data_IF_564625418457
#
_entry.id   IF_564625418457
#
_cell.length_a   1.000
_cell.length_b   1.000
_cell.length_c   1.000
_cell.angle_alpha   90.00
_cell.angle_beta   90.00
_cell.angle_gamma   90.00
#
_symmetry.space_group_name_H-M   'P 1'
#
loop_
_entity.id
_entity.type
_entity.pdbx_description
1 polymer ?
#
# COMPACT_ATOMS: atom_id res chain seq x y z
N UNK A 1 -12.15 -22.80 4.34
CA UNK A 1 -13.09 -21.97 3.28
C UNK A 1 -11.61 -21.91 1.83
N UNK A 2 -13.10 -22.23 0.90
CA UNK A 2 -12.21 -21.48 -0.50
C UNK A 2 -12.46 -20.49 -0.89
N UNK A 3 -11.22 -19.90 -1.31
CA UNK A 3 -11.44 -18.53 -1.66
C UNK A 3 -11.76 -18.32 -2.69
N UNK A 4 -12.77 -17.24 -3.23
CA UNK A 4 -13.74 -17.31 -4.84
C UNK A 4 -12.37 -16.54 -5.47
N UNK A 5 -12.43 -17.30 -6.78
CA UNK A 5 -11.51 -16.67 -7.26
C UNK A 5 -12.44 -16.07 -8.67
N UNK A 6 -12.42 -14.93 -9.20
CA UNK A 6 -13.30 -13.79 -9.88
C UNK A 6 -12.13 -12.96 -11.47
N UNK A 7 -12.80 -12.95 -12.07
CA UNK A 7 -11.56 -12.14 -13.34
C UNK A 7 -11.97 -10.76 -12.88
N UNK A 8 -11.42 -9.61 -13.38
CA UNK A 8 -11.69 -8.17 -13.71
C UNK A 8 -12.75 -7.86 -14.58
N UNK A 9 -13.03 -7.18 -14.61
CA UNK A 9 -14.25 -6.38 -15.91
C UNK A 9 -15.35 -7.66 -16.30
N UNK A 10 -15.34 -8.19 -15.32
CA UNK A 10 -16.33 -9.47 -15.61
C UNK A 10 -17.46 -9.78 -14.97
N UNK A 11 -18.69 -10.38 -15.55
CA UNK A 11 -20.06 -10.41 -15.04
C UNK A 11 -20.54 -11.55 -14.78
N UNK A 12 -20.62 -11.86 -13.04
CA UNK A 12 -20.80 -12.92 -12.58
C UNK A 12 -22.53 -13.26 -11.88
N UNK A 13 -22.79 -14.31 -11.47
CA UNK A 13 -24.11 -14.56 -11.00
C UNK A 13 -23.99 -14.44 -9.68
N UNK A 14 -25.08 -13.54 -8.91
CA UNK A 14 -24.92 -13.53 -7.12
C UNK A 14 -24.27 -14.94 -6.21
N UNK A 15 -24.99 -16.00 -7.17
CA UNK A 15 -25.00 -17.57 -6.60
C UNK A 15 -22.82 -17.31 -6.30
N UNK A 16 -22.37 -17.25 -7.10
CA UNK A 16 -20.85 -17.70 -7.02
C UNK A 16 -20.67 -16.81 -5.41
N UNK A 17 -21.00 -15.91 -4.93
CA UNK A 17 -20.72 -15.32 -3.87
C UNK A 17 -20.96 -15.68 -2.72
N UNK A 18 -22.16 -16.64 -3.14
CA UNK A 18 -22.74 -16.84 -2.15
C UNK A 18 -22.06 -17.36 -0.33
N UNK A 19 -20.42 -17.61 -0.42
CA UNK A 19 -19.82 -17.77 0.71
C UNK A 19 -18.83 -16.93 1.22
N UNK A 20 -18.96 -15.54 0.71
CA UNK A 20 -18.58 -14.53 1.08
C UNK A 20 -19.23 -13.43 1.28
N UNK A 21 -20.36 -13.32 2.01
CA UNK A 21 -21.48 -12.31 2.05
C UNK A 21 -20.91 -10.90 2.41
N UNK A 22 -20.56 -11.52 3.44
CA UNK A 22 -19.94 -10.10 4.43
C UNK A 22 -18.68 -9.22 3.39
N UNK A 23 -17.66 -10.14 3.19
CA UNK A 23 -16.81 -9.36 1.90
C UNK A 23 -17.93 -8.22 1.37
N UNK A 24 -18.80 -8.99 0.31
CA UNK A 24 -19.02 -8.82 -0.74
C UNK A 24 -20.15 -7.32 0.41
N UNK A 25 -20.63 -7.42 1.04
CA UNK A 25 -21.57 -6.45 1.33
C UNK A 25 -20.69 -5.45 1.47
N UNK A 26 -19.58 -5.74 1.95
CA UNK A 26 -18.78 -4.31 2.02
C UNK A 26 -17.99 -3.39 1.47
N UNK A 27 -18.08 -4.25 0.24
CA UNK A 27 -17.44 -3.97 -1.62
C UNK A 27 -18.02 -3.43 -2.76
N UNK A 28 -19.16 -3.71 -2.01
CA UNK A 28 -20.50 -3.37 -3.07
C UNK A 28 -20.92 -2.42 -3.30
N UNK A 29 -20.89 -1.86 -4.44
CA UNK A 29 -21.27 -0.26 -5.15
C UNK A 29 -20.45 0.91 -4.17
N UNK A 30 -19.27 0.67 -3.02
CA UNK A 30 -18.44 1.51 -3.37
C UNK A 30 -17.42 1.63 -3.75
N UNK A 31 -16.63 3.47 -4.12
CA UNK A 31 -16.06 3.40 -4.72
C UNK A 31 -14.73 3.45 -4.28
N UNK A 32 -13.69 3.43 -4.80
CA UNK A 32 -12.18 3.26 -4.16
C UNK A 32 -11.60 3.69 -3.81
N UNK A 33 -11.96 5.03 -3.45
CA UNK A 33 -11.68 5.94 -2.74
C UNK A 33 -12.39 6.08 -1.17
N UNK A 34 -14.05 5.52 -1.49
CA UNK A 34 -14.03 4.90 -0.05
C UNK A 34 -13.00 3.94 0.50
N UNK A 35 -13.38 2.70 -0.22
CA UNK A 35 -12.08 1.32 0.04
C UNK A 35 -10.80 2.06 0.32
N UNK A 36 -9.85 2.85 -0.25
CA UNK A 36 -8.46 3.47 0.47
C UNK A 36 -8.98 3.94 1.89
N UNK A 37 -9.97 4.99 1.88
CA UNK A 37 -10.19 5.25 3.35
C UNK A 37 -10.49 4.17 4.20
N UNK A 38 -10.76 3.34 4.28
CA UNK A 38 -11.38 1.97 5.27
C UNK A 38 -9.92 0.69 5.10
N UNK A 39 -8.66 1.26 4.22
CA UNK A 39 -7.29 0.86 4.99
C UNK A 39 -7.06 -0.62 3.73
N UNK A 40 -7.80 -0.62 2.50
CA UNK A 40 -7.21 -0.99 1.17
C UNK A 40 -5.77 -0.17 0.54
N UNK A 41 -5.07 -0.96 0.19
CA UNK A 41 -3.76 -0.22 -0.87
C UNK A 41 -4.36 -0.50 -2.30
N UNK A 42 -4.11 1.03 -2.79
CA UNK A 42 -5.05 0.86 -4.21
C UNK A 42 -3.74 1.36 -5.09
N UNK A 43 -3.15 1.05 -6.19
CA UNK A 43 -2.17 1.68 -7.27
C UNK A 43 -2.97 1.88 -8.21
N UNK A 44 -2.26 2.64 -8.70
CA UNK A 44 -1.51 4.03 -8.65
C UNK A 44 -2.14 4.42 -7.30
N UNK A 45 -1.28 5.39 -6.48
CA UNK A 45 -1.71 6.15 -5.79
C UNK A 45 -2.42 7.98 -6.09
N UNK A 46 -1.85 7.98 -7.26
CA UNK A 46 -2.42 9.05 -7.81
C UNK A 46 -4.32 9.10 -8.20
N UNK A 47 -5.12 8.09 -8.48
CA UNK A 47 -6.17 7.68 -8.44
C UNK A 47 -7.23 8.54 -7.18
N UNK A 48 -5.89 8.77 -6.47
CA UNK A 48 -6.59 9.68 -4.98
C UNK A 48 -6.53 10.94 -5.01
N UNK A 49 -6.44 11.36 -6.40
CA UNK A 49 -5.97 12.47 -7.03
C UNK A 49 -6.50 13.50 -7.68
N UNK A 50 -7.32 12.14 -8.43
CA UNK A 50 -7.91 12.73 -10.18
C UNK A 50 -9.49 12.49 -9.77
N UNK A 51 -10.06 13.55 -10.58
CA UNK A 51 -11.08 13.85 -10.48
C UNK A 51 -11.91 13.15 -11.62
N UNK A 52 -11.24 12.47 -12.23
CA UNK A 52 -11.62 11.54 -13.11
C UNK A 52 -12.18 10.09 -13.28
N UNK A 53 -13.47 9.79 -14.26
CA UNK A 53 -13.75 8.33 -14.18
C UNK A 53 -13.20 7.51 -13.19
N UNK A 54 -12.27 7.69 -13.01
CA UNK A 54 -11.49 6.17 -12.06
C UNK A 54 -11.84 6.41 -10.64
N UNK A 55 -12.32 7.62 -10.34
CA UNK A 55 -12.86 7.46 -8.74
C UNK A 55 -14.09 7.09 -8.65
N UNK A 56 -15.19 6.63 -9.72
CA UNK A 56 -16.01 6.29 -9.45
C UNK A 56 -16.44 4.66 -9.44
N UNK A 57 -15.04 4.20 -9.99
CA UNK A 57 -14.40 2.88 -10.31
C UNK A 57 -15.25 2.26 -9.25
N UNK A 58 -15.86 1.00 -9.55
CA UNK A 58 -16.11 0.59 -8.08
C UNK A 58 -15.47 -0.98 -7.99
N UNK A 59 -15.16 -1.91 -7.05
CA UNK A 59 -14.49 -3.03 -6.91
C UNK A 59 -15.66 -4.44 -7.59
N UNK A 60 -16.97 -3.74 -6.81
CA UNK A 60 -18.18 -4.75 -7.29
C UNK A 60 -18.99 -3.85 -7.63
N UNK A 61 -19.65 -3.99 -8.73
CA UNK A 61 -21.19 -2.86 -8.36
C UNK A 61 -22.21 -4.13 -8.85
N UNK A 62 -23.39 -3.87 -8.41
CA UNK A 62 -25.11 -4.91 -9.30
C UNK A 62 -25.46 -3.92 -10.42
N UNK A 63 -26.12 -5.49 -10.78
CA UNK A 63 -26.40 -4.44 -12.24
C UNK A 63 -27.23 -6.08 -12.64
N UNK A 64 -28.65 -5.67 -12.71
CA UNK A 64 -29.44 -6.32 -12.54
C UNK A 64 -29.50 -7.66 -12.60
N UNK A 65 -29.22 -7.56 -11.03
CA UNK A 65 -29.16 -8.79 -10.55
C UNK A 65 -28.04 -9.68 -10.44
N UNK A 66 -27.27 -9.09 -10.69
CA UNK A 66 -25.67 -9.71 -11.37
C UNK A 66 -24.49 -8.93 -10.42
N UNK A 67 -23.33 -9.45 -10.27
CA UNK A 67 -22.27 -8.73 -9.79
C UNK A 67 -21.44 -8.58 -10.86
N UNK A 68 -20.95 -7.10 -11.20
CA UNK A 68 -20.12 -7.34 -12.33
C UNK A 68 -18.43 -6.39 -11.49
N UNK A 69 -17.70 -7.33 -11.29
CA UNK A 69 -16.28 -6.23 -10.71
C UNK A 69 -15.51 -5.46 -12.20
N UNK A 70 -14.99 -4.52 -11.78
CA UNK A 70 -14.51 -3.37 -11.73
C UNK A 70 -12.84 -3.91 -12.91
N UNK A 71 -12.02 -2.88 -13.28
CA UNK A 71 -10.89 -2.74 -14.00
C UNK A 71 -10.42 -3.07 -13.33
N UNK A 72 -10.04 -3.32 -11.54
CA UNK A 72 -8.95 -3.95 -10.91
C UNK A 72 -9.03 -4.95 -10.69
N UNK A 73 -7.49 -5.44 -9.86
CA UNK A 73 -6.51 -6.79 -9.75
C UNK A 73 -5.98 -6.86 -8.86
N UNK A 74 -6.27 -7.83 -7.67
CA UNK A 74 -5.47 -8.17 -6.79
C UNK A 74 -5.97 -8.55 -5.71
N UNK A 75 -5.85 -8.36 -3.95
CA UNK A 75 -6.79 -9.14 -3.21
C UNK A 75 -7.31 -8.41 -2.02
N UNK A 76 -8.61 -8.70 -1.57
CA UNK A 76 -9.28 -8.30 -1.04
C UNK A 76 -9.81 -9.05 0.51
N UNK A 77 -9.50 -8.78 1.96
CA UNK A 77 -10.23 -9.38 3.08
C UNK A 77 -10.98 -8.45 3.78
N UNK A 78 -12.19 -9.22 4.31
CA UNK A 78 -12.71 -8.80 5.18
C UNK A 78 -13.44 -9.58 6.59
N UNK A 79 -12.72 -9.45 7.77
CA UNK A 79 -12.97 -11.03 8.81
C UNK A 79 -11.87 -11.80 8.13
N UNK A 80 -12.71 -12.66 8.11
CA UNK A 80 -12.16 -14.11 7.85
C UNK A 80 -12.49 -14.45 6.29
N UNK A 81 -13.26 -13.47 5.53
CA UNK A 81 -13.87 -14.19 4.41
C UNK A 81 -12.59 -13.22 3.12
N UNK A 82 -12.44 -13.70 1.81
CA UNK A 82 -11.20 -13.35 1.04
C UNK A 82 -11.86 -13.53 -0.45
N UNK A 83 -11.04 -12.42 -1.22
CA UNK A 83 -11.65 -12.31 -2.43
C UNK A 83 -10.43 -11.95 -3.25
N UNK A 84 -10.22 -12.88 -4.19
CA UNK A 84 -9.16 -12.59 -5.23
C UNK A 84 -9.62 -12.29 -6.67
N UNK A 85 -9.39 -11.44 -7.26
CA UNK A 85 -9.37 -10.61 -8.33
C UNK A 85 -8.61 -10.68 -9.19
N UNK A 86 -8.57 -11.93 -10.39
CA UNK A 86 -7.37 -12.13 -11.29
C UNK A 86 -7.74 -11.21 -12.66
N UNK A 87 -6.27 -10.88 -13.36
CA UNK A 87 -6.58 -10.03 -14.60
C UNK A 87 -7.75 -11.65 -15.46
N UNK A 88 -8.04 -10.83 -16.44
CA UNK A 88 -9.09 -11.24 -17.50
C UNK A 88 -8.34 -12.31 -18.35
N UNK A 89 -7.33 -11.77 -18.33
CA UNK A 89 -6.37 -12.85 -19.14
C UNK A 89 -5.65 -13.72 -18.47
N UNK A 90 -5.86 -14.39 -17.05
CA UNK A 90 -5.66 -15.54 -16.16
C UNK A 90 -6.34 -16.75 -16.99
N UNK A 91 -5.68 -17.45 -17.22
CA UNK A 91 -5.83 -19.28 -17.54
C UNK A 91 -6.11 -19.99 -16.31
N UNK A 92 -7.19 -19.83 -15.56
CA UNK A 92 -7.75 -20.35 -14.30
C UNK A 92 -6.69 -21.01 -13.16
N UNK A 93 -5.36 -21.20 -13.42
CA UNK A 93 -4.86 -21.71 -12.33
C UNK A 93 -3.89 -20.60 -11.45
N UNK A 94 -3.23 -19.71 -12.39
CA UNK A 94 -1.76 -18.72 -11.48
C UNK A 94 -2.38 -17.42 -12.45
N UNK A 95 -2.09 -16.06 -11.98
CA UNK A 95 -2.27 -15.17 -12.63
C UNK A 95 -0.83 -14.49 -13.43
N UNK A 96 -0.66 -15.62 -14.02
CA UNK A 96 1.18 -15.34 -14.34
C UNK A 96 0.80 -13.53 -15.04
N UNK A 97 -0.30 -13.08 -15.75
CA UNK A 97 0.16 -11.74 -16.55
C UNK A 97 0.16 -10.88 -15.49
N UNK A 98 -0.74 -10.84 -14.26
CA UNK A 98 -0.41 -9.66 -12.96
C UNK A 98 0.75 -10.09 -13.14
N UNK A 99 1.52 -10.95 -12.39
CA UNK A 99 2.62 -10.87 -11.87
C UNK A 99 3.69 -10.39 -12.27
N UNK A 100 3.80 -11.01 -13.57
CA UNK A 100 4.80 -10.44 -14.87
C UNK A 100 4.40 -8.66 -15.37
N UNK A 101 3.45 -8.12 -14.88
CA UNK A 101 3.27 -7.00 -14.83
C UNK A 101 3.77 -6.37 -13.86
N UNK A 102 3.52 -6.64 -12.55
CA UNK A 102 3.74 -6.28 -11.47
C UNK A 102 5.54 -6.51 -11.51
N UNK A 103 6.17 -7.56 -11.53
CA UNK A 103 7.75 -7.70 -12.28
C UNK A 103 8.27 -6.44 -12.65
N UNK A 104 7.77 -6.29 -13.92
CA UNK A 104 8.15 -5.43 -15.05
C UNK A 104 7.97 -3.84 -14.42
N UNK A 105 7.01 -3.13 -14.12
CA UNK A 105 6.37 -2.01 -13.83
C UNK A 105 7.09 -1.25 -12.67
N UNK A 106 7.01 -2.45 -11.08
CA UNK A 106 7.29 -2.12 -9.95
C UNK A 106 9.08 -2.62 -9.70
N UNK A 107 9.20 -2.90 -10.19
CA UNK A 107 10.95 -3.86 -10.40
C UNK A 107 11.20 -4.60 -9.06
N UNK A 108 9.78 -5.56 -9.54
CA UNK A 108 9.88 -6.40 -7.93
C UNK A 108 10.66 -7.81 -8.48
N UNK A 109 12.26 -7.86 -8.14
CA UNK A 109 12.64 -9.14 -9.01
C UNK A 109 12.14 -10.81 -8.09
N UNK A 110 11.74 -11.63 -9.14
CA UNK A 110 11.48 -12.81 -8.64
C UNK A 110 9.88 -13.30 -7.70
N UNK A 111 8.83 -11.58 -7.87
CA UNK A 111 7.80 -12.36 -7.26
C UNK A 111 7.12 -13.71 -8.06
N UNK A 112 7.04 -14.13 -9.04
CA UNK A 112 7.16 -15.33 -9.68
C UNK A 112 7.68 -16.80 -9.43
N UNK A 113 8.96 -16.65 -9.01
CA UNK A 113 9.30 -17.49 -8.60
C UNK A 113 9.42 -17.71 -7.37
N UNK A 114 8.88 -17.19 -6.21
CA UNK A 114 8.73 -17.57 -4.60
C UNK A 114 7.92 -18.71 -4.64
N UNK A 115 7.50 -19.74 -4.59
CA UNK A 115 6.83 -21.11 -4.62
C UNK A 115 5.69 -21.36 -5.06
N UNK A 116 6.06 -22.16 -5.81
CA UNK A 116 4.53 -22.89 -6.89
C UNK A 116 3.81 -22.92 -5.80
N UNK A 117 4.14 -23.52 -4.88
CA UNK A 117 3.33 -24.40 -3.70
C UNK A 117 2.69 -23.46 -2.26
N UNK A 118 2.66 -22.14 -2.70
CA UNK A 118 2.38 -21.34 -1.57
C UNK A 118 0.51 -20.99 -1.25
N UNK A 119 0.14 -20.92 -0.87
CA UNK A 119 -1.11 -20.02 -0.43
C UNK A 119 -1.12 -19.25 -0.55
N UNK A 120 -2.10 -17.93 -1.05
CA UNK A 120 -3.06 -16.58 -1.94
C UNK A 120 -2.22 -15.84 -0.46
N UNK A 121 -2.26 -15.89 0.41
CA UNK A 121 -1.71 -15.48 1.69
C UNK A 121 -0.25 -14.73 1.76
N UNK A 122 0.41 -16.22 1.47
CA UNK A 122 1.94 -16.43 1.53
C UNK A 122 2.52 -14.87 0.33
N UNK A 123 1.56 -15.34 -0.65
CA UNK A 123 1.77 -14.85 -1.71
C UNK A 123 1.61 -13.10 -1.70
N UNK A 124 0.55 -13.25 -1.05
CA UNK A 124 0.11 -11.76 -0.56
C UNK A 124 1.36 -10.89 0.04
N UNK A 125 1.53 -12.05 1.18
CA UNK A 125 2.54 -11.38 2.07
C UNK A 125 3.85 -10.99 1.79
N UNK A 126 4.32 -12.24 0.80
CA UNK A 126 5.74 -11.68 -0.14
C UNK A 126 5.43 -10.19 -0.53
N UNK A 127 4.67 -10.35 -1.78
CA UNK A 127 4.61 -8.78 -2.28
C UNK A 127 4.60 -7.54 -1.06
N UNK A 128 4.10 -7.66 -0.28
CA UNK A 128 3.96 -6.54 0.74
C UNK A 128 5.15 -6.16 1.46
N UNK A 129 6.11 -7.24 1.30
CA UNK A 129 7.35 -7.27 1.53
C UNK A 129 8.51 -6.78 0.48
N UNK A 130 8.18 -7.04 -0.36
CA UNK A 130 8.97 -6.80 -2.04
C UNK A 130 8.17 -4.76 -2.17
N UNK A 131 7.44 -4.68 -1.85
CA UNK A 131 7.17 -3.16 -2.12
C UNK A 131 7.55 -2.01 -0.73
N UNK A 132 7.89 -2.58 0.52
CA UNK A 132 8.49 -1.94 1.85
C UNK A 132 9.57 -1.02 1.27
N UNK A 133 10.87 -1.49 0.97
CA UNK A 133 11.82 -0.52 0.58
C UNK A 133 11.45 0.66 -0.22
N UNK A 134 10.34 0.30 -1.34
CA UNK A 134 10.16 1.78 -1.90
C UNK A 134 9.46 2.54 -1.10
N UNK A 135 8.52 1.90 -0.60
CA UNK A 135 7.62 2.75 0.58
C UNK A 135 8.52 3.17 1.74
N UNK A 136 9.65 2.91 2.34
CA UNK A 136 10.15 3.66 3.09
C UNK A 136 11.20 4.19 2.64
N UNK A 137 12.05 3.95 1.70
CA UNK A 137 12.86 5.17 0.60
C UNK A 137 11.95 6.52 0.29
N UNK A 138 11.07 6.18 -0.29
CA UNK A 138 10.06 7.23 -0.57
C UNK A 138 9.32 8.54 1.01
N UNK A 139 9.49 7.86 1.80
CA UNK A 139 9.53 8.20 3.37
C UNK A 139 10.11 9.00 3.69
N UNK A 140 11.44 8.68 3.52
CA UNK A 140 12.49 9.21 4.43
C UNK A 140 13.30 10.31 3.64
N UNK A 141 12.96 10.18 2.36
CA UNK A 141 13.21 11.35 1.16
C UNK A 141 12.77 12.78 2.13
N UNK A 142 12.27 13.04 2.58
CA UNK A 142 11.53 13.88 3.62
C UNK A 142 11.95 13.70 5.00
N UNK A 143 13.04 13.08 5.17
CA UNK A 143 13.67 13.26 6.13
C UNK A 143 13.29 12.04 7.33
N UNK A 144 13.65 12.04 8.36
CA UNK A 144 13.17 11.19 9.55
C UNK A 144 11.93 11.63 10.39
N UNK A 145 10.75 11.08 11.02
CA UNK A 145 9.64 11.26 11.11
C UNK A 145 9.97 11.72 12.55
N UNK A 146 9.67 13.02 13.54
CA UNK A 146 10.07 13.41 14.95
C UNK A 146 8.87 13.67 15.37
N UNK A 147 8.45 13.34 16.23
CA UNK A 147 7.00 13.59 16.97
C UNK A 147 7.72 13.75 18.71
N UNK A 148 6.89 14.55 19.76
CA UNK A 148 6.49 15.28 20.65
C UNK A 148 6.32 13.83 21.39
N UNK A 149 7.28 13.39 22.13
CA UNK A 149 7.16 12.42 23.43
C UNK A 149 7.21 12.57 24.42
N UNK A 150 6.24 12.05 25.44
CA UNK A 150 6.45 11.94 26.96
C UNK A 150 7.66 10.98 27.67
N UNK A 151 8.90 11.52 28.18
CA UNK A 151 9.67 10.50 28.54
C UNK A 151 9.90 10.23 30.12
N UNK A 152 9.79 9.70 30.47
CA UNK A 152 9.80 9.98 32.28
C UNK A 152 11.03 9.84 32.85
N UNK A 153 11.50 10.33 34.09
CA UNK A 153 12.59 10.46 34.57
C UNK A 153 13.27 10.26 35.80
N UNK A 154 14.22 9.70 36.60
CA UNK A 154 14.40 9.60 38.24
C UNK A 154 15.59 9.75 38.12
N UNK A 155 15.95 11.09 38.13
CA UNK A 155 17.57 11.34 38.39
C UNK A 155 17.73 12.36 39.21
N UNK A 156 18.90 13.34 39.58
CA UNK A 156 19.28 14.26 40.60
C UNK A 156 19.24 15.39 39.61
N UNK A 157 18.96 15.52 38.19
CA UNK A 157 18.90 16.45 36.93
C UNK A 157 17.71 16.97 36.47
N UNK A 158 16.51 17.49 37.32
CA UNK A 158 15.54 17.87 36.81
C UNK A 158 14.77 18.65 35.54
N UNK A 159 14.41 18.24 34.48
CA UNK A 159 14.49 18.69 33.39
C UNK A 159 13.27 18.84 32.82
N UNK A 160 11.73 18.63 33.70
CA UNK A 160 11.08 18.49 33.60
C UNK A 160 9.90 18.74 34.65
N UNK A 161 8.71 18.24 34.21
CA UNK A 161 7.76 18.51 35.54
C UNK A 161 7.74 17.17 36.27
N UNK A 162 7.59 17.70 37.59
CA UNK A 162 7.99 16.74 38.70
C UNK A 162 6.23 16.01 38.74
N UNK A 163 6.55 14.48 38.90
CA UNK A 163 5.68 13.25 38.52
C UNK A 163 5.25 13.26 40.45
N UNK A 164 4.45 13.67 41.07
CA UNK A 164 4.34 13.55 42.96
C UNK A 164 4.16 11.98 42.89
N UNK A 165 2.89 11.64 42.36
CA UNK A 165 2.64 10.12 42.95
C UNK A 165 3.52 9.21 42.13
N UNK A 166 4.81 9.35 41.56
CA UNK A 166 5.71 8.18 40.98
C UNK A 166 6.89 9.13 42.06
N UNK A 167 7.18 9.79 42.40
CA UNK A 167 8.17 10.18 43.07
C UNK A 167 7.77 9.80 44.69
N UNK A 168 6.77 9.86 45.34
CA UNK A 168 6.71 9.07 46.59
C UNK A 168 6.77 7.96 46.44
N UNK A 169 6.30 7.53 45.14
CA UNK A 169 6.25 5.67 45.07
C UNK A 169 7.80 5.01 44.62
N UNK A 170 8.41 6.17 44.16
CA UNK A 170 9.93 5.91 44.11
C UNK A 170 11.40 6.04 45.02
N UNK A 171 10.93 7.00 45.40
CA UNK A 171 11.79 8.09 46.19
C UNK A 171 11.42 8.27 47.73
N UNK A 172 10.94 7.22 48.20
CA UNK A 172 10.57 7.08 50.01
C UNK A 172 11.52 6.02 50.32
N UNK A 173 11.98 6.09 51.27
CA UNK A 173 12.72 7.53 51.72
C UNK A 173 13.82 7.97 51.05
N UNK A 174 13.71 9.58 50.69
CA UNK A 174 14.73 10.21 49.73
C UNK A 174 15.68 10.58 49.61
N UNK A 175 16.45 10.12 48.58
CA UNK A 175 17.92 9.16 48.41
C UNK A 175 18.70 10.37 47.21
N UNK A 176 17.96 11.87 46.73
CA UNK A 176 18.74 12.88 46.40
C UNK A 176 17.67 12.58 44.61
N UNK A 177 17.32 11.73 44.45
CA UNK A 177 16.37 11.74 42.89
C UNK A 177 15.14 11.66 42.81
N UNK A 178 14.89 12.33 42.18
CA UNK A 178 13.63 13.54 41.47
C UNK A 178 13.01 12.52 40.43
N UNK A 179 11.75 11.80 40.56
CA UNK A 179 10.58 11.38 39.58
C UNK A 179 10.13 12.92 38.92
N UNK A 180 10.55 12.96 37.29
CA UNK A 180 9.96 13.83 36.74
C UNK A 180 9.26 13.53 35.05
N UNK A 181 8.50 14.31 34.59
CA UNK A 181 8.42 13.63 32.93
C UNK A 181 8.85 14.65 32.51
N UNK A 182 9.24 14.60 31.34
CA UNK A 182 9.73 15.58 30.03
C UNK A 182 9.02 15.48 28.68
N UNK A 183 8.83 16.75 28.00
CA UNK A 183 8.09 16.64 26.72
C UNK A 183 9.55 16.91 25.83
N UNK A 184 9.88 15.98 24.98
CA UNK A 184 11.16 15.57 24.01
C UNK A 184 10.31 15.53 22.35
N UNK A 185 10.91 16.61 21.45
CA UNK A 185 11.01 16.17 19.82
C UNK A 185 11.57 15.22 19.83
N UNK A 186 11.72 14.46 19.63
CA UNK A 186 12.22 12.73 19.76
C UNK A 186 11.91 12.04 18.01
N UNK A 187 13.26 11.59 17.42
CA UNK A 187 12.90 10.68 16.47
C UNK A 187 12.44 9.46 17.19
N UNK A 188 13.06 8.88 18.21
CA UNK A 188 12.41 7.78 18.99
C UNK A 188 11.29 7.79 19.47
N UNK A 189 10.23 7.15 18.74
CA UNK A 189 8.94 7.57 18.57
C UNK A 189 7.99 6.32 18.25
N UNK A 190 6.60 6.04 18.59
CA UNK A 190 5.89 4.72 17.94
C UNK A 190 6.17 4.40 16.76
N UNK A 191 5.99 5.68 15.77
CA UNK A 191 6.00 5.20 14.23
C UNK A 191 7.17 4.35 14.10
N UNK A 192 8.24 5.17 14.40
CA UNK A 192 9.34 4.60 14.00
C UNK A 192 10.27 3.39 13.94
N UNK A 193 9.52 3.15 15.48
CA UNK A 193 9.56 1.96 16.42
C UNK A 193 8.69 0.74 15.32
N UNK A 194 7.57 1.34 14.73
CA UNK A 194 6.83 0.07 14.20
C UNK A 194 7.54 -0.27 12.81
N UNK A 195 8.30 1.20 12.06
CA UNK A 195 9.15 0.51 10.95
C UNK A 195 10.53 -0.13 11.37
N UNK A 196 10.55 0.01 12.46
CA UNK A 196 11.88 -0.79 13.22
C UNK A 196 11.57 -2.49 13.09
N UNK A 197 9.75 -2.85 13.69
CA UNK A 197 9.83 -4.22 13.84
C UNK A 197 9.49 -4.79 12.45
N UNK A 198 8.99 -3.83 11.45
CA UNK A 198 9.20 -4.39 9.61
C UNK A 198 10.08 -4.69 9.50
N UNK A 199 10.98 -3.75 9.87
CA UNK A 199 12.79 -4.25 9.13
C UNK A 199 13.27 -5.60 9.62
N UNK A 200 12.84 -5.78 10.92
CA UNK A 200 13.44 -6.48 11.89
C UNK A 200 12.69 -8.13 11.46
N UNK A 201 11.20 -7.91 11.10
CA UNK A 201 10.46 -9.41 10.48
C UNK A 201 10.85 -9.31 9.02
N UNK A 202 11.45 -8.02 7.87
CA UNK A 202 11.93 -8.97 6.53
C UNK A 202 13.35 -9.40 7.10
N UNK A 203 14.42 -9.11 7.59
CA UNK A 203 15.17 -9.41 8.09
C UNK A 203 15.27 -10.92 8.52
N UNK A 204 14.39 -11.16 8.86
CA UNK A 204 13.82 -12.90 9.35
C UNK A 204 13.60 -13.59 8.17
N UNK A 205 12.91 -13.02 7.07
CA UNK A 205 12.66 -13.72 5.87
C UNK A 205 14.35 -14.65 5.21
N UNK A 206 14.76 -15.66 4.47
CA UNK A 206 15.13 -16.08 4.17
C UNK A 206 15.85 -14.90 2.78
N UNK A 207 14.98 -14.56 2.11
CA UNK A 207 15.22 -13.37 0.90
C UNK A 207 15.00 -11.95 1.53
N UNK A 208 14.97 -11.97 2.76
CA UNK A 208 15.06 -10.39 3.61
C UNK A 208 16.09 -9.67 3.34
N UNK A 209 17.53 -10.36 3.36
CA UNK A 209 18.76 -9.26 2.83
C UNK A 209 18.68 -9.21 1.31
N UNK A 210 17.99 -9.64 0.50
CA UNK A 210 17.95 -9.57 -1.23
C UNK A 210 16.69 -7.86 -1.01
N UNK A 211 15.98 -8.27 -0.41
CA UNK A 211 14.42 -7.23 -0.33
C UNK A 211 15.25 -6.23 0.08
N UNK A 212 16.52 -5.73 0.91
CA UNK A 212 16.56 -4.78 1.89
C UNK A 212 18.05 -4.27 1.24
N UNK A 213 18.56 -4.89 0.01
CA UNK A 213 19.77 -4.26 -0.32
C UNK A 213 19.77 -2.97 -1.06
N UNK A 214 19.25 -2.48 -1.29
CA UNK A 214 19.47 -1.32 -2.15
C UNK A 214 18.76 0.12 -0.78
N UNK A 215 18.34 -0.20 0.58
CA UNK A 215 18.08 0.66 1.26
C UNK A 215 18.68 0.56 2.41
N UNK A 216 20.18 0.09 2.48
CA UNK A 216 21.24 -0.06 3.92
C UNK A 216 21.62 1.18 4.81
N UNK A 217 21.34 2.34 3.89
CA UNK A 217 21.50 3.75 4.36
C UNK A 217 20.64 4.28 5.18
N UNK A 218 19.02 4.28 4.80
CA UNK A 218 18.15 3.96 5.50
C UNK A 218 17.44 3.41 6.41
N UNK A 219 18.07 1.90 6.69
CA UNK A 219 18.18 1.46 7.37
C UNK A 219 19.16 1.68 8.96
N UNK A 220 19.96 1.92 8.39
CA UNK A 220 21.20 2.44 9.66
C UNK A 220 20.53 3.70 10.13
N UNK A 221 20.11 4.75 9.76
CA UNK A 221 19.76 5.83 10.19
C UNK A 221 17.99 5.12 10.98
N UNK A 222 17.31 4.06 10.44
CA UNK A 222 15.62 4.08 11.37
C UNK A 222 16.71 2.95 12.78
N UNK A 223 17.31 2.42 12.60
CA UNK A 223 18.21 1.50 13.64
C UNK A 223 18.82 2.55 14.85
N UNK A 224 19.05 3.54 14.44
CA UNK A 224 20.22 4.72 15.13
C UNK A 224 19.16 5.50 15.72
N UNK A 225 17.62 6.12 15.21
CA UNK A 225 17.01 6.69 15.26
C UNK A 225 15.79 5.61 16.35
N UNK A 226 15.63 4.78 16.70
CA UNK A 226 15.13 3.98 17.38
C UNK A 226 15.65 3.12 18.55
N UNK A 227 16.66 3.62 19.47
CA UNK A 227 17.12 3.04 20.71
C UNK A 227 16.42 2.97 21.74
N UNK A 228 14.98 2.94 21.58
CA UNK A 228 14.11 2.01 23.03
C UNK A 228 13.72 0.86 22.46
N UNK A 229 14.18 0.47 21.43
CA UNK A 229 13.22 -0.60 19.94
C UNK A 229 13.86 -2.06 21.23
N UNK A 230 12.22 -2.63 21.51
CA UNK A 230 12.46 -4.03 21.86
C UNK A 230 11.55 -4.83 21.36
N UNK A 231 11.81 -6.25 20.89
CA UNK A 231 11.59 -7.24 19.95
C UNK A 231 10.02 -7.46 20.95
N UNK A 232 10.02 -7.36 22.30
CA UNK A 232 8.76 -7.71 22.77
C UNK A 232 7.82 -6.73 22.99
N UNK A 233 7.83 -6.32 22.77
CA UNK A 233 6.77 -4.68 22.18
C UNK A 233 5.76 -4.41 21.23
N UNK A 234 6.16 -5.51 20.28
CA UNK A 234 5.64 -5.39 18.87
C UNK A 234 4.27 -5.60 18.70
N UNK A 235 3.87 -6.13 19.67
CA UNK A 235 2.35 -5.80 19.95
C UNK A 235 1.82 -4.38 20.04
N UNK A 236 2.57 -4.01 21.23
CA UNK A 236 2.29 -2.44 21.97
C UNK A 236 2.10 -1.52 20.90
N UNK A 237 3.21 -1.30 20.09
CA UNK A 237 3.19 -0.45 19.52
C UNK A 237 2.38 -0.97 17.93
N UNK A 238 1.95 -1.92 17.51
CA UNK A 238 1.29 -2.37 16.34
C UNK A 238 -0.37 -1.59 17.06
N UNK A 239 -0.68 -1.71 18.20
CA UNK A 239 -2.33 -1.25 18.84
C UNK A 239 -1.88 0.71 18.97
N UNK A 240 -0.89 0.84 19.16
CA UNK A 240 -1.08 2.33 19.35
C UNK A 240 -0.73 2.76 18.29
N UNK A 241 -0.03 2.25 17.25
CA UNK A 241 -0.10 2.83 15.93
C UNK A 241 -1.57 3.13 14.87
N UNK A 242 -2.39 1.63 15.26
CA UNK A 242 -3.69 1.64 15.03
C UNK A 242 -4.40 2.64 15.07
N UNK A 243 -4.05 3.19 16.93
CA UNK A 243 -5.28 3.98 17.41
C UNK A 243 -4.52 5.61 16.65
N UNK A 244 -3.64 6.26 16.31
CA UNK A 244 -2.50 7.07 15.97
C UNK A 244 -2.08 7.09 15.05
N UNK A 245 -2.95 7.42 13.75
CA UNK A 245 -2.78 7.69 12.51
C UNK A 245 -2.25 8.81 12.17
N UNK A 246 -1.48 8.85 11.46
CA UNK A 246 -0.61 9.82 10.91
C UNK A 246 -1.35 10.85 9.81
N UNK A 247 -1.57 12.17 10.15
CA UNK A 247 -2.40 13.09 9.39
C UNK A 247 -1.91 14.40 8.81
N UNK A 248 -0.30 14.10 8.92
CA UNK A 248 0.58 15.51 8.62
C UNK A 248 0.28 15.81 7.06
N UNK A 249 0.09 16.78 6.61
CA UNK A 249 0.21 17.09 5.21
C UNK A 249 1.74 16.79 4.54
N UNK A 250 2.65 17.17 5.30
CA UNK A 250 3.74 17.48 4.70
C UNK A 250 4.50 15.62 4.17
N UNK A 251 4.17 14.92 5.80
CA UNK A 251 4.77 13.72 5.93
C UNK A 251 3.49 12.39 5.15
N UNK A 252 3.01 12.66 4.27
CA UNK A 252 1.89 11.76 3.93
C UNK A 252 2.66 10.40 3.61
N UNK A 253 3.43 10.59 3.05
CA UNK A 253 4.41 9.04 2.84
C UNK A 253 4.51 8.29 4.06
N UNK A 254 4.84 8.88 4.76
CA UNK A 254 5.06 8.20 6.38
C UNK A 254 3.13 7.57 6.78
N UNK A 255 2.39 8.05 6.66
CA UNK A 255 0.89 7.60 6.38
C UNK A 255 0.55 6.06 5.63
N UNK A 256 0.87 6.45 4.58
CA UNK A 256 0.99 4.64 3.81
C UNK A 256 1.96 4.17 4.17
N UNK A 257 3.37 4.15 4.63
CA UNK A 257 4.34 3.61 5.52
C UNK A 257 3.60 2.89 6.52
N UNK A 258 3.00 3.86 7.33
CA UNK A 258 2.75 3.06 8.82
C UNK A 258 1.42 1.55 8.30
N UNK A 259 0.43 2.43 7.31
CA UNK A 259 -0.73 1.15 7.02
C UNK A 259 -0.10 0.41 6.49
N UNK A 260 1.07 0.09 5.49
CA UNK A 260 2.29 -1.05 5.30
C UNK A 260 2.18 -1.82 6.53
N UNK A 261 3.45 -1.22 7.14
CA UNK A 261 3.91 -1.93 8.31
C UNK A 261 2.56 -2.52 9.00
N UNK A 262 1.41 -2.14 9.31
CA UNK A 262 0.93 -2.41 10.55
C UNK A 262 0.48 -3.96 9.88
N UNK A 263 -0.14 -3.75 8.16
CA UNK A 263 -0.73 -5.03 7.18
C UNK A 263 0.32 -6.32 7.45
N UNK A 264 1.80 -5.99 7.03
CA UNK A 264 2.91 -6.88 6.98
C UNK A 264 3.22 -7.51 8.42
N UNK A 265 2.83 -6.68 9.97
CA UNK A 265 3.20 -7.52 10.77
C UNK A 265 1.71 -8.24 11.31
N UNK A 266 0.90 -8.07 10.92
CA UNK A 266 -0.25 -8.50 10.87
C UNK A 266 -0.60 -9.82 10.60
N UNK A 267 -0.09 -9.54 9.12
CA UNK A 267 0.08 -10.89 8.19
C UNK A 267 0.69 -12.26 8.50
N UNK A 268 1.64 -11.71 9.97
CA UNK A 268 2.11 -12.64 10.33
C UNK A 268 1.64 -14.56 11.00
N UNK A 269 0.52 -13.53 11.12
CA UNK A 269 0.55 -14.51 12.86
C UNK A 269 -1.12 -14.88 11.90
N UNK A 270 -1.61 -15.24 11.20
CA UNK A 270 -2.36 -15.87 10.12
C UNK A 270 -4.01 -14.92 10.91
N UNK A 271 -3.87 -13.93 11.21
CA UNK A 271 -4.81 -13.06 12.35
C UNK A 271 -4.95 -12.08 11.29
N UNK A 272 -4.97 -12.19 10.06
CA UNK A 272 -5.70 -11.18 9.09
C UNK A 272 -6.67 -11.65 8.87
N UNK A 273 -7.81 -10.80 10.08
CA UNK A 273 -9.35 -11.09 10.00
C UNK A 273 -9.86 -11.28 11.43
N UNK A 274 -8.80 -11.98 12.45
CA UNK A 274 -9.99 -11.64 13.80
C UNK A 274 -9.25 -10.47 14.62
N UNK A 275 -10.80 -9.89 14.67
CA UNK A 275 -10.84 -8.56 15.09
C UNK A 275 -10.75 -7.43 14.10
N UNK A 276 -10.41 -7.17 13.29
CA UNK A 276 -10.30 -6.00 12.19
C UNK A 276 -11.85 -6.24 11.24
N UNK A 277 -12.70 -4.95 11.80
CA UNK A 277 -14.12 -4.73 11.29
C UNK A 277 -13.99 -4.19 9.88
N UNK A 278 -12.83 -3.94 9.26
CA UNK A 278 -12.04 -3.63 8.26
C UNK A 278 -12.02 -3.97 7.25
N UNK A 279 -12.30 -3.70 5.87
CA UNK A 279 -11.38 -3.96 4.79
C UNK A 279 -9.62 -4.04 4.68
N UNK A 280 -9.33 -4.61 4.25
CA UNK A 280 -7.98 -4.66 3.81
C UNK A 280 -7.44 -5.44 2.67
N UNK A 281 -6.31 -5.38 2.17
CA UNK A 281 -5.89 -5.58 0.65
C UNK A 281 -5.42 -5.33 -0.06
N UNK A 282 -5.21 -5.15 -1.41
CA UNK A 282 -4.36 -4.42 -2.38
C UNK A 282 -4.44 -4.90 -3.90
N UNK A 283 -4.80 -3.76 -4.38
CA UNK A 283 -5.86 -3.69 -5.72
C UNK A 283 -4.86 -2.98 -6.50
N UNK A 284 -4.41 -3.28 -7.75
CA UNK A 284 -4.01 -2.65 -9.21
C UNK A 284 -5.08 -2.83 -9.67
N UNK A 285 -5.00 -1.05 -10.57
CA UNK A 285 -6.05 -0.77 -11.62
C UNK A 285 -5.18 -1.47 -13.13
N UNK A 286 -6.13 -2.34 -13.64
CA UNK A 286 -5.32 -3.17 -14.59
C UNK A 286 -5.14 -2.34 -16.06
N UNK A 287 -5.92 -1.22 -16.45
CA UNK A 287 -5.20 -0.18 -17.34
C UNK A 287 -4.11 0.09 -16.95
N UNK A 288 -4.19 0.83 -15.85
CA UNK A 288 -3.01 1.73 -15.48
C UNK A 288 -2.03 1.03 -15.19
N UNK A 289 -1.57 -0.22 -15.26
CA UNK A 289 -0.57 -1.21 -14.94
C UNK A 289 -0.43 -1.64 -16.35
N UNK A 290 -0.60 -2.03 -17.49
CA UNK A 290 -0.84 -2.28 -18.76
C UNK A 290 -0.14 -0.95 -19.20
N UNK A 291 -0.59 0.26 -19.17
CA UNK A 291 -0.17 1.63 -19.77
C UNK A 291 1.47 2.27 -19.23
N UNK A 292 1.82 1.60 -17.93
CA UNK A 292 3.34 1.57 -17.29
C UNK A 292 4.37 0.65 -17.88
N UNK A 293 3.80 -0.70 -18.35
CA UNK A 293 4.52 -1.73 -18.68
C UNK A 293 4.74 -1.03 -20.55
N UNK A 294 3.67 -1.03 -21.27
CA UNK A 294 3.91 -0.62 -22.43
C UNK A 294 4.88 0.52 -22.26
N UNK A 295 4.63 1.54 -21.43
CA UNK A 295 5.79 2.92 -21.11
C UNK A 295 7.10 2.76 -21.40
N UNK A 296 7.07 1.24 -20.47
CA UNK A 296 8.87 0.50 -20.59
C UNK A 296 9.31 0.38 -21.56
N UNK A 297 8.06 0.36 -22.52
CA UNK A 297 8.64 -0.89 -23.42
C UNK A 297 9.00 0.48 -24.67
N UNK A 298 8.01 1.53 -24.56
CA UNK A 298 8.12 2.46 -25.93
C UNK A 298 8.74 3.48 -25.38
N UNK A 299 9.39 4.15 -24.08
CA UNK A 299 9.97 5.23 -23.41
C UNK A 299 11.48 5.44 -24.44
N UNK A 300 12.11 4.39 -25.54
CA UNK A 300 13.03 5.13 -26.19
C UNK A 300 12.46 5.81 -27.43
N UNK A 301 11.20 5.70 -27.94
CA UNK A 301 10.63 6.35 -28.54
C UNK A 301 9.66 7.08 -28.62
N UNK A 302 8.90 6.91 -27.47
CA UNK A 302 7.43 7.85 -27.28
C UNK A 302 8.04 8.52 -26.00
N UNK A 303 7.05 9.83 -25.98
CA UNK A 303 6.84 9.97 -24.81
C UNK A 303 5.44 9.36 -23.92
N UNK A 304 4.76 9.20 -22.69
CA UNK A 304 4.22 8.90 -21.48
C UNK A 304 3.74 10.07 -21.02
N UNK A 305 2.82 11.00 -21.48
CA UNK A 305 2.11 12.16 -20.94
C UNK A 305 1.66 11.76 -19.87
N UNK A 306 1.65 12.36 -18.63
CA UNK A 306 0.79 12.44 -17.39
C UNK A 306 -0.36 12.60 -17.41
N UNK A 307 -1.85 12.19 -18.03
CA UNK A 307 -2.63 12.40 -18.29
C UNK A 307 -3.73 12.51 -16.99
N UNK A 308 -3.24 11.53 -16.09
CA UNK A 308 -4.11 11.92 -14.85
C UNK A 308 -3.71 13.18 -14.08
N UNK A 309 -3.03 13.79 -14.65
CA UNK A 309 -2.80 15.43 -13.74
C UNK A 309 -3.03 16.60 -14.65
N UNK A 310 -3.75 16.25 -15.32
CA UNK A 310 -4.16 17.04 -16.93
C UNK A 310 -2.57 17.75 -17.24
N UNK A 311 -1.66 17.52 -17.13
CA UNK A 311 -0.81 17.93 -18.03
C UNK A 311 -0.18 17.28 -19.51
N UNK A 312 -0.80 16.45 -19.77
CA UNK A 312 -0.37 15.50 -20.99
C UNK A 312 -1.66 16.50 -22.31
N UNK A 313 -2.41 16.93 -21.78
CA UNK A 313 -3.57 17.36 -22.64
C UNK A 313 -3.12 18.02 -23.92
N UNK A 314 -3.18 17.47 -25.17
CA UNK A 314 -3.15 18.25 -26.36
C UNK A 314 -4.33 18.71 -27.33
N UNK A 315 -3.70 19.78 -28.11
CA UNK A 315 -4.55 20.12 -28.83
C UNK A 315 -5.18 19.78 -30.45
N UNK A 316 -6.07 19.20 -30.31
CA UNK A 316 -6.64 18.58 -32.20
C UNK A 316 -6.44 19.46 -33.04
N UNK A 317 -6.95 20.84 -32.50
CA UNK A 317 -6.88 21.35 -33.24
C UNK A 317 -6.47 23.00 -33.06
N UNK A 318 -5.87 23.77 -34.19
CA UNK A 318 -5.00 25.14 -34.42
C UNK A 318 -5.61 26.18 -33.31
N UNK A 319 -7.25 25.93 -33.75
CA UNK A 319 -8.01 27.34 -32.54
C UNK A 319 -8.14 26.69 -31.25
N UNK A 320 -6.94 25.37 -30.74
CA UNK A 320 -7.38 25.02 -28.97
C UNK A 320 -8.54 24.42 -28.57
N UNK A 321 -9.19 24.44 -29.59
CA UNK A 321 -10.58 23.47 -29.37
C UNK A 321 -10.01 21.86 -29.91
N UNK A 322 -10.73 21.30 -28.93
CA UNK A 322 -10.91 19.55 -28.90
C UNK A 322 -9.71 19.29 -28.37
N UNK A 323 -9.41 19.25 -27.12
CA UNK A 323 -8.35 18.47 -26.15
C UNK A 323 -8.43 16.87 -26.06
N UNK A 324 -7.27 16.36 -26.22
CA UNK A 324 -7.26 15.13 -26.53
C UNK A 324 -6.10 14.71 -25.02
N UNK A 325 -5.89 13.67 -24.76
CA UNK A 325 -5.21 13.23 -23.92
C UNK A 325 -4.69 11.70 -24.06
N UNK A 326 -3.43 11.51 -25.07
CA UNK A 326 -2.59 10.54 -26.03
C UNK A 326 -2.31 9.67 -24.72
N UNK A 327 -2.19 8.27 -24.67
CA UNK A 327 -1.43 7.74 -23.76
C UNK A 327 0.01 7.83 -24.15
N UNK A 328 0.56 8.04 -25.55
CA UNK A 328 2.02 8.14 -26.23
C UNK A 328 2.19 9.02 -27.01
N UNK A 329 3.13 9.51 -27.01
CA UNK A 329 3.06 10.29 -28.10
C UNK A 329 4.79 10.38 -28.74
N UNK A 330 5.07 10.14 -29.96
CA UNK A 330 6.50 10.00 -30.62
C UNK A 330 7.60 11.14 -30.09
N UNK A 331 8.26 11.04 -29.77
CA UNK A 331 9.69 11.71 -29.73
C UNK A 331 10.02 12.26 -31.23
N UNK A 332 9.44 11.67 -32.06
CA UNK A 332 10.20 12.08 -33.61
C UNK A 332 8.74 13.29 -33.61
N UNK A 333 8.90 14.25 -34.97
CA UNK A 333 8.26 15.25 -35.28
C UNK A 333 7.78 15.20 -36.57
N UNK A 334 8.27 14.06 -37.41
CA UNK A 334 8.26 13.79 -38.88
C UNK A 334 8.22 12.30 -38.88
N UNK A 335 7.29 11.41 -39.19
CA UNK A 335 5.62 11.88 -39.20
C UNK A 335 5.63 11.89 -37.26
N UNK A 336 4.70 12.49 -36.50
CA UNK A 336 4.52 12.77 -35.35
C UNK A 336 3.37 11.50 -35.27
N UNK A 337 3.69 10.42 -34.50
CA UNK A 337 2.70 9.74 -34.03
C UNK A 337 2.32 9.57 -32.91
N UNK A 338 0.84 8.48 -32.53
CA UNK A 338 0.11 8.72 -31.50
C UNK A 338 -0.03 7.26 -31.32
N UNK A 339 -0.14 6.75 -29.98
CA UNK A 339 -0.30 5.36 -29.49
C UNK A 339 -0.81 5.58 -28.21
N UNK A 340 -2.45 4.78 -28.28
CA UNK A 340 -2.99 4.48 -27.38
C UNK A 340 -3.19 2.83 -26.59
N UNK A 341 -3.20 2.85 -25.41
CA UNK A 341 -2.82 1.22 -24.74
C UNK A 341 -4.36 1.06 -24.69
N UNK A 342 -4.45 -0.47 -24.86
CA UNK A 342 -5.64 -0.72 -24.80
C UNK A 342 -5.89 -2.08 -23.91
N UNK A 343 -6.40 -2.24 -22.70
CA UNK A 343 -6.03 -2.81 -22.14
C UNK A 343 -7.58 -3.78 -22.15
N UNK A 344 -7.60 -4.62 -23.16
CA UNK A 344 -8.74 -5.59 -24.06
C UNK A 344 -8.25 -6.78 -24.11
N UNK A 345 -8.91 -8.25 -24.56
CA UNK A 345 -8.43 -9.23 -24.85
C UNK A 345 -8.71 -8.90 -26.91
N UNK A 346 -8.03 -9.34 -27.86
CA UNK A 346 -7.72 -9.15 -29.14
C UNK A 346 -9.00 -9.42 -29.68
N UNK A 347 -9.90 -10.47 -28.95
CA UNK A 347 -10.97 -11.20 -29.87
C UNK A 347 -12.31 -10.31 -29.97
N UNK A 348 -12.12 -9.13 -28.51
CA UNK A 348 -13.22 -8.01 -28.41
C UNK A 348 -12.83 -6.84 -28.93
N UNK A 349 -12.02 -6.94 -29.99
CA UNK A 349 -11.58 -5.26 -30.96
C UNK A 349 -12.78 -5.50 -32.05
N UNK A 350 -13.78 -5.29 -31.81
CA UNK A 350 -14.84 -4.96 -32.90
C UNK A 350 -15.61 -3.79 -32.04
N UNK A 351 -15.55 -2.79 -32.88
CA UNK A 351 -15.57 -1.35 -32.88
C UNK A 351 -15.53 -0.48 -32.03
#
# INVERSE_FOLDING_TARGET
MKTPKVKDNTIYITSRFSCNQCIVSNILNKSLSQLDAEGLFIFPESIKKVEDLTRDQMILQEFNGKYRTGNVMGFIGYGKERLIIQSRFCNDKEDYFLSYLLERVLNLPNIVSLDADTSSDKKLLNFLLFIFPKYLENAIRKGLYKQYIHKQYNDTNIKGKIDIPRHLIKNTPFIGNIAYSQRLFSYDNMLMELIRHTIEFVKSKSYGSIILSDIKEELKLIVNATQSYRACDRQKIIEQNKKNSIRHAYFSEYSALQRLCILILKSEKHDIGSGIQNSYGILFDGAWLWEEYINILLSSHFYHPKNKSNFGAQQLFSDGKGLIYPDFISKSTDPRLIVDAKYKPIENIRG
#
